data_IF_846089145298
#
_entry.id   IF_846089145298
#
_cell.length_a   1.000
_cell.length_b   1.000
_cell.length_c   1.000
_cell.angle_alpha   90.00
_cell.angle_beta   90.00
_cell.angle_gamma   90.00
#
_symmetry.space_group_name_H-M   'P 1'
#
loop_
_entity.id
_entity.type
_entity.pdbx_description
1 polymer ?
#
# COMPACT_ATOMS: atom_id res chain seq x y z
N UNK A 1 6.30 10.22 -2.54
CA UNK A 1 7.16 8.59 -2.63
C UNK A 1 6.81 8.30 -4.29
N UNK A 2 5.67 8.48 -4.89
CA UNK A 2 5.39 8.49 -6.08
C UNK A 2 7.13 9.60 -7.36
N UNK A 3 7.58 10.56 -6.74
CA UNK A 3 8.43 11.16 -7.09
C UNK A 3 9.82 10.18 -7.13
N UNK A 4 10.10 10.17 -5.84
CA UNK A 4 11.28 9.04 -5.37
C UNK A 4 11.26 7.84 -6.78
N UNK A 5 9.97 7.24 -6.62
CA UNK A 5 10.20 5.80 -7.68
C UNK A 5 10.10 6.45 -9.25
N UNK A 6 9.79 7.96 -9.37
CA UNK A 6 10.48 7.88 -10.83
C UNK A 6 11.86 8.32 -10.82
N UNK A 7 12.39 9.19 -9.99
CA UNK A 7 13.62 9.04 -10.10
C UNK A 7 14.80 7.92 -9.84
N UNK A 8 14.22 7.14 -9.30
CA UNK A 8 15.12 6.10 -9.15
C UNK A 8 14.57 4.93 -10.21
N UNK A 9 13.57 5.09 -11.04
CA UNK A 9 12.86 4.21 -12.33
C UNK A 9 14.01 4.82 -13.37
N UNK A 10 14.26 5.98 -13.42
CA UNK A 10 15.12 7.05 -14.31
C UNK A 10 16.47 7.29 -14.35
N UNK A 11 17.11 6.59 -13.12
CA UNK A 11 18.05 6.42 -12.69
C UNK A 11 18.80 8.03 -12.26
N UNK A 12 18.07 9.08 -12.09
CA UNK A 12 18.10 10.52 -11.62
C UNK A 12 18.88 10.30 -10.44
N UNK A 13 18.87 9.09 -9.62
CA UNK A 13 19.74 9.08 -8.38
C UNK A 13 19.75 7.68 -8.33
N UNK A 14 20.91 6.99 -7.32
CA UNK A 14 21.31 5.95 -7.25
C UNK A 14 20.61 4.97 -6.38
N UNK A 15 20.29 5.79 -5.29
CA UNK A 15 19.09 5.07 -4.77
C UNK A 15 18.05 6.02 -4.20
N UNK A 16 16.87 5.40 -3.44
CA UNK A 16 15.46 5.82 -2.94
C UNK A 16 14.88 4.43 -1.62
N UNK A 17 14.22 5.75 -1.03
CA UNK A 17 13.27 4.78 0.14
C UNK A 17 11.91 4.94 -0.48
N UNK A 18 10.86 3.74 -0.51
CA UNK A 18 9.63 3.56 -1.07
C UNK A 18 9.34 2.61 -0.21
N UNK A 19 8.13 2.44 -0.39
CA UNK A 19 6.95 1.65 0.14
C UNK A 19 7.36 0.24 -0.95
N UNK A 20 7.28 -0.85 -0.25
CA UNK A 20 7.76 -2.13 -1.53
C UNK A 20 6.19 -2.08 -2.35
N UNK A 21 4.88 -1.66 -2.03
CA UNK A 21 3.82 -1.65 -2.73
C UNK A 21 4.20 -0.19 -3.94
N UNK A 22 5.15 0.24 -3.67
CA UNK A 22 5.64 1.54 -4.79
C UNK A 22 6.40 0.69 -5.69
N UNK A 23 7.13 0.44 -5.18
CA UNK A 23 8.46 -0.22 -6.00
C UNK A 23 7.90 -1.57 -7.07
N UNK A 24 6.95 -2.59 -5.76
CA UNK A 24 6.13 -3.78 -7.07
C UNK A 24 5.46 -2.62 -8.07
N UNK A 25 4.74 -1.75 -7.99
CA UNK A 25 4.17 -1.59 -8.91
C UNK A 25 4.57 -0.47 -10.23
N UNK A 26 5.95 -0.24 -9.57
CA UNK A 26 6.89 0.36 -10.57
C UNK A 26 7.83 -0.84 -11.20
N UNK A 27 7.75 -1.89 -10.92
CA UNK A 27 8.61 -2.95 -11.24
C UNK A 27 9.96 -2.72 -10.83
N UNK A 28 10.03 -2.09 -10.20
CA UNK A 28 11.20 -2.29 -9.40
C UNK A 28 11.53 -3.13 -8.46
N UNK A 29 12.85 -3.49 -8.19
CA UNK A 29 13.14 -4.82 -6.91
C UNK A 29 13.92 -4.15 -5.74
N UNK A 30 13.01 -4.45 -4.93
CA UNK A 30 13.85 -3.88 -3.69
C UNK A 30 15.29 -4.99 -3.40
N UNK A 31 16.45 -3.74 -2.96
CA UNK A 31 17.75 -4.79 -2.54
C UNK A 31 17.78 -4.54 -1.14
N UNK A 32 17.24 -4.27 -0.54
CA UNK A 32 16.86 -4.18 1.17
C UNK A 32 15.45 -3.81 1.69
N UNK A 33 15.36 -4.05 2.93
CA UNK A 33 14.22 -3.87 3.07
C UNK A 33 14.44 -3.40 5.06
N UNK A 34 13.42 -2.17 5.26
CA UNK A 34 13.78 -2.06 6.99
C UNK A 34 12.39 -2.98 7.57
N UNK A 35 13.43 -3.36 8.87
CA UNK A 35 12.39 -4.32 9.38
C UNK A 35 11.45 -3.63 10.42
N UNK A 36 10.58 -4.66 10.90
CA UNK A 36 9.56 -3.89 12.18
C UNK A 36 10.51 -3.27 12.73
N UNK A 37 11.71 -3.61 13.68
CA UNK A 37 11.83 -3.10 15.17
C UNK A 37 12.21 -1.79 14.29
N UNK A 38 12.79 -1.50 13.45
CA UNK A 38 13.53 -0.45 12.67
C UNK A 38 12.39 0.69 12.09
N UNK A 39 11.13 0.38 11.50
CA UNK A 39 10.46 1.32 11.29
C UNK A 39 8.76 1.04 11.79
N UNK A 40 8.74 0.20 12.58
CA UNK A 40 7.32 -0.45 12.88
C UNK A 40 7.14 -1.25 12.53
N UNK A 41 5.04 -1.54 12.59
CA UNK A 41 4.39 -2.21 11.73
C UNK A 41 3.84 -0.60 10.61
N UNK A 42 3.35 -1.43 9.54
CA UNK A 42 3.11 -0.63 8.28
C UNK A 42 1.85 -0.51 8.21
N UNK A 43 0.53 0.47 8.35
CA UNK A 43 -0.53 -0.11 8.70
C UNK A 43 -1.32 1.32 7.74
N UNK A 44 -2.63 0.15 7.10
CA UNK A 44 -3.06 1.23 5.81
C UNK A 44 -4.26 1.01 6.42
N UNK A 45 -4.75 1.76 7.22
CA UNK A 45 -6.19 2.12 8.02
C UNK A 45 -7.49 2.28 7.26
N UNK A 46 -8.70 1.72 7.24
CA UNK A 46 -9.34 2.33 6.45
C UNK A 46 -10.93 2.64 7.55
N UNK A 47 -11.63 3.66 7.34
CA UNK A 47 -12.58 3.90 8.10
C UNK A 47 -14.04 4.94 7.20
N UNK A 48 -15.13 4.58 7.91
CA UNK A 48 -16.07 5.28 7.35
C UNK A 48 -16.28 6.73 8.14
N UNK A 49 -16.22 7.84 7.52
CA UNK A 49 -16.31 9.28 7.70
C UNK A 49 -17.67 9.44 9.35
N UNK A 50 -17.93 10.02 9.86
CA UNK A 50 -18.80 10.57 10.77
C UNK A 50 -19.73 10.76 9.91
N UNK A 51 -19.34 11.85 9.09
CA UNK A 51 -20.37 13.00 8.74
C UNK A 51 -20.82 11.99 6.85
N UNK A 52 -20.42 10.84 6.63
CA UNK A 52 -20.69 10.57 5.05
C UNK A 52 -22.05 10.54 4.90
N UNK A 53 -22.41 10.85 3.70
CA UNK A 53 -23.17 11.05 3.03
C UNK A 53 -23.96 9.86 2.46
N UNK A 54 -23.24 8.64 2.33
CA UNK A 54 -23.35 7.91 2.04
C UNK A 54 -22.89 6.54 3.04
N UNK A 55 -23.31 6.65 4.61
CA UNK A 55 -22.71 5.68 4.69
C UNK A 55 -22.80 4.53 5.01
N UNK A 56 -23.75 3.77 4.93
CA UNK A 56 -24.52 2.29 4.54
C UNK A 56 -23.76 2.06 3.13
N UNK A 57 -23.74 2.52 2.16
CA UNK A 57 -22.17 1.86 1.40
C UNK A 57 -21.20 2.14 1.69
N UNK A 58 -20.86 3.26 2.42
CA UNK A 58 -19.69 2.95 2.38
C UNK A 58 -18.87 1.73 3.57
N UNK A 59 -20.13 1.52 4.51
CA UNK A 59 -20.19 0.44 5.22
C UNK A 59 -19.84 -0.70 4.70
N UNK A 60 -20.79 -1.08 3.67
CA UNK A 60 -20.79 -2.40 2.38
C UNK A 60 -19.46 -1.90 2.10
N UNK A 61 -18.79 -1.47 1.50
CA UNK A 61 -17.55 -1.16 0.95
C UNK A 61 -16.88 -1.68 1.63
N UNK A 62 -15.79 -1.47 2.97
CA UNK A 62 -15.49 -1.65 4.24
C UNK A 62 -15.32 -2.94 4.16
N UNK A 63 -17.08 -3.67 4.19
CA UNK A 63 -17.19 -5.40 4.86
C UNK A 63 -16.48 -5.72 3.44
N UNK A 64 -16.93 -5.62 1.64
CA UNK A 64 -16.09 -6.35 0.97
C UNK A 64 -14.62 -6.29 0.92
N UNK A 65 -14.07 -4.96 1.35
CA UNK A 65 -12.56 -4.96 1.50
C UNK A 65 -11.62 -6.24 2.63
N UNK A 66 -12.73 -6.51 2.91
CA UNK A 66 -12.04 -7.85 4.65
C UNK A 66 -12.86 -9.35 3.74
N UNK A 67 -13.47 -9.43 2.65
CA UNK A 67 -13.75 -10.88 1.74
C UNK A 67 -12.01 -11.04 1.51
N UNK A 68 -12.44 -12.44 0.95
CA UNK A 68 -11.39 -13.09 0.71
C UNK A 68 -10.58 -12.83 -1.24
N UNK A 69 -11.97 -12.37 -1.82
CA UNK A 69 -11.50 -11.64 -2.92
C UNK A 69 -10.75 -10.92 -2.86
N UNK A 70 -11.35 -9.60 -2.42
CA UNK A 70 -10.10 -8.28 -1.85
C UNK A 70 -8.98 -8.46 -1.66
N UNK A 71 -8.76 -9.71 -0.31
CA UNK A 71 -7.37 -9.83 -0.18
C UNK A 71 -6.46 -10.46 -1.04
N UNK A 72 -7.44 -11.10 -2.11
CA UNK A 72 -6.25 -11.68 -3.06
C UNK A 72 -6.04 -11.01 -4.34
N UNK A 73 -6.58 -9.62 -3.87
CA UNK A 73 -6.13 -8.54 -5.38
C UNK A 73 -5.27 -7.16 -4.29
N UNK A 74 -5.34 -7.03 -2.83
CA UNK A 74 -4.03 -6.30 -2.79
C UNK A 74 -3.06 -7.23 -2.74
N UNK A 75 -3.05 -8.38 -2.23
CA UNK A 75 -1.70 -9.51 -2.13
C UNK A 75 -1.54 -9.65 -3.25
N UNK A 76 -1.82 -9.28 -5.14
CA UNK A 76 -1.42 -9.45 -5.40
C UNK A 76 -0.42 -8.34 -6.06
N UNK A 77 -0.80 -6.92 -5.60
CA UNK A 77 0.03 -5.78 -5.82
C UNK A 77 1.18 -5.25 -4.50
N UNK A 78 1.01 -6.45 -3.73
CA UNK A 78 2.23 -6.48 -2.35
C UNK A 78 1.57 -6.22 -1.31
N UNK A 79 0.62 -5.84 -1.00
CA UNK A 79 -0.17 -5.57 0.51
C UNK A 79 -0.24 -7.06 1.39
N UNK A 80 -0.38 -6.74 2.33
CA UNK A 80 -0.78 -8.52 3.47
C UNK A 80 -1.96 -7.92 3.73
N UNK A 81 -3.23 -8.32 3.90
CA UNK A 81 -4.82 -8.42 4.55
C UNK A 81 -4.24 -8.72 6.13
N UNK A 82 -5.04 -8.33 6.95
CA UNK A 82 -4.58 -8.06 8.16
C UNK A 82 -6.05 -9.01 8.79
#
# INVERSE_FOLDING_TARGET
VKEVTTQVSEASVDAGVVYCTDAYSAGLTPVDEATKEMCGQVIYPAAVMKNALHAEAAKEFLAYLRTDKAASVFESVGFTAL
#
